data_IF_545268020970
#
_entry.id   IF_545268020970
#
_cell.length_a   1.000
_cell.length_b   1.000
_cell.length_c   1.000
_cell.angle_alpha   90.00
_cell.angle_beta   90.00
_cell.angle_gamma   90.00
#
_symmetry.space_group_name_H-M   'P 1'
#
loop_
_entity.id
_entity.type
_entity.pdbx_description
1 polymer ?
#
# COMPACT_ATOMS: atom_id res chain seq x y z
N UNK A 1 -15.01 70.71 -37.43
CA UNK A 1 -16.35 69.91 -38.09
C UNK A 1 -15.27 68.36 -37.54
N UNK A 2 -16.06 67.58 -37.48
CA UNK A 2 -15.58 66.00 -37.32
C UNK A 2 -14.38 65.77 -36.99
N UNK A 3 -13.95 64.91 -36.14
CA UNK A 3 -13.93 63.34 -35.11
C UNK A 3 -13.01 62.41 -36.28
N UNK A 4 -11.69 62.24 -35.34
CA UNK A 4 -12.17 60.42 -35.85
C UNK A 4 -10.90 60.05 -34.42
N UNK A 5 -11.47 58.64 -33.65
CA UNK A 5 -11.14 58.58 -32.06
C UNK A 5 -10.14 57.00 -32.47
N UNK A 6 -9.13 57.09 -32.40
CA UNK A 6 -8.33 55.68 -32.35
C UNK A 6 -7.92 54.70 -31.21
N UNK A 7 -8.66 53.80 -31.68
CA UNK A 7 -9.07 52.57 -30.33
C UNK A 7 -7.80 52.17 -29.70
N UNK A 8 -7.99 51.96 -28.32
CA UNK A 8 -7.26 51.29 -27.94
C UNK A 8 -7.32 49.67 -27.94
N UNK A 9 -6.31 48.54 -28.45
CA UNK A 9 -6.67 47.24 -28.93
C UNK A 9 -6.39 46.73 -27.70
N UNK A 10 -7.44 46.51 -26.30
CA UNK A 10 -6.61 45.23 -25.46
C UNK A 10 -6.52 44.05 -25.95
N UNK A 11 -5.31 43.50 -25.56
CA UNK A 11 -4.69 41.77 -25.85
C UNK A 11 -5.58 41.23 -24.83
N UNK A 12 -6.09 40.20 -25.48
CA UNK A 12 -7.18 39.06 -24.13
C UNK A 12 -5.91 38.13 -24.45
N UNK A 13 -5.39 37.88 -23.58
CA UNK A 13 -4.24 36.62 -23.99
C UNK A 13 -5.05 35.47 -23.27
N UNK A 14 -5.42 34.45 -24.13
CA UNK A 14 -5.97 33.51 -24.47
C UNK A 14 -5.10 31.86 -23.41
N UNK A 15 -5.58 32.22 -21.77
CA UNK A 15 -5.12 30.98 -20.49
C UNK A 15 -5.44 29.64 -21.74
N UNK A 16 -4.64 29.54 -22.71
CA UNK A 16 -5.38 27.78 -22.96
C UNK A 16 -4.13 26.86 -22.83
N UNK A 17 -2.98 27.26 -21.80
CA UNK A 17 -2.39 26.25 -21.99
C UNK A 17 -2.26 25.00 -20.52
N UNK A 18 -3.10 25.56 -19.50
CA UNK A 18 -3.40 24.70 -18.12
C UNK A 18 -4.25 23.02 -18.60
N UNK A 19 -5.15 23.12 -19.96
CA UNK A 19 -6.03 21.98 -19.87
C UNK A 19 -4.89 20.61 -20.40
N UNK A 20 -4.07 21.00 -21.13
CA UNK A 20 -3.18 20.44 -21.79
C UNK A 20 -1.91 19.85 -20.45
N UNK A 21 -1.35 20.35 -20.28
CA UNK A 21 -0.50 19.85 -19.01
C UNK A 21 -1.34 18.56 -17.94
N UNK A 22 -2.58 19.02 -17.53
CA UNK A 22 -3.16 17.90 -16.29
C UNK A 22 -3.19 16.97 -17.11
N UNK A 23 -3.83 16.76 -18.63
CA UNK A 23 -4.29 15.62 -18.92
C UNK A 23 -3.00 14.45 -19.27
N UNK A 24 -2.23 15.46 -19.62
CA UNK A 24 -0.24 15.01 -20.20
C UNK A 24 0.09 13.99 -18.56
N UNK A 25 -0.14 14.61 -17.62
CA UNK A 25 0.24 14.55 -15.96
C UNK A 25 -0.65 13.30 -15.26
N UNK A 26 -1.95 13.64 -15.47
CA UNK A 26 -3.08 12.55 -15.32
C UNK A 26 -2.55 11.02 -15.89
N UNK A 27 -1.99 10.84 -17.71
CA UNK A 27 -2.34 10.07 -17.73
C UNK A 27 -0.54 9.38 -17.94
N UNK A 28 0.68 9.96 -17.19
CA UNK A 28 1.86 9.88 -16.70
C UNK A 28 1.40 8.77 -15.64
N UNK A 29 0.22 9.32 -14.56
CA UNK A 29 0.51 8.57 -13.73
C UNK A 29 -0.33 7.69 -13.42
N UNK A 30 -1.29 7.45 -14.39
CA UNK A 30 -2.23 6.18 -14.45
C UNK A 30 -0.94 5.16 -14.92
N UNK A 31 0.05 5.67 -15.68
CA UNK A 31 0.88 4.34 -16.70
C UNK A 31 2.03 3.90 -15.32
N UNK A 32 2.51 4.86 -14.42
CA UNK A 32 3.12 4.58 -13.33
C UNK A 32 2.27 3.49 -12.64
N UNK A 33 1.45 4.22 -12.42
CA UNK A 33 0.14 3.33 -11.02
C UNK A 33 0.44 1.82 -11.70
N UNK A 34 0.07 1.31 -12.74
CA UNK A 34 -0.25 0.10 -13.92
C UNK A 34 0.95 -0.92 -13.71
N UNK A 35 2.19 0.35 -14.11
CA UNK A 35 3.50 -0.32 -14.09
C UNK A 35 3.92 -1.01 -12.35
N UNK A 36 3.76 -0.08 -11.75
CA UNK A 36 3.28 -0.41 -10.36
C UNK A 36 2.91 -1.55 -9.74
N UNK A 37 1.82 -1.40 -10.33
CA UNK A 37 0.55 -3.01 -10.15
C UNK A 37 1.44 -3.93 -11.09
N UNK A 38 1.94 -3.90 -11.78
CA UNK A 38 2.62 -4.97 -12.80
C UNK A 38 3.86 -5.56 -11.72
N UNK A 39 4.19 -4.76 -11.16
CA UNK A 39 5.96 -4.96 -10.30
C UNK A 39 5.55 -5.57 -9.04
N UNK A 40 4.08 -5.14 -8.40
CA UNK A 40 3.87 -5.94 -6.99
C UNK A 40 3.19 -7.40 -7.16
N UNK A 41 2.48 -7.28 -8.52
CA UNK A 41 1.74 -8.38 -8.98
C UNK A 41 2.70 -10.05 -9.75
N UNK A 42 3.55 -9.09 -10.00
CA UNK A 42 4.36 -10.41 -10.95
C UNK A 42 3.79 -10.73 -12.14
N UNK A 43 3.18 -9.13 -12.74
CA UNK A 43 2.45 -9.30 -14.26
C UNK A 43 1.21 -8.47 -13.69
N UNK A 44 0.33 -7.94 -15.03
CA UNK A 44 -0.71 -7.85 -14.88
C UNK A 44 -1.93 -8.36 -13.83
N UNK A 45 -2.43 -7.87 -12.85
CA UNK A 45 -3.37 -8.31 -12.46
C UNK A 45 -4.84 -8.79 -13.08
N UNK A 46 -4.90 -9.44 -13.08
CA UNK A 46 -6.13 -10.02 -13.62
C UNK A 46 -7.55 -9.77 -12.98
N UNK A 47 -8.37 -10.81 -13.10
CA UNK A 47 -9.75 -10.83 -12.01
C UNK A 47 -9.18 -11.07 -10.76
N UNK A 48 -8.52 -11.71 -9.98
CA UNK A 48 -7.36 -11.69 -8.45
C UNK A 48 -6.02 -12.17 -8.59
N UNK A 49 -5.58 -11.42 -7.99
CA UNK A 49 -3.84 -11.40 -7.82
C UNK A 49 -3.53 -11.21 -6.34
N UNK A 50 -2.57 -11.83 -6.40
CA UNK A 50 -1.91 -11.53 -4.89
C UNK A 50 -0.17 -11.44 -4.78
N UNK A 51 0.04 -11.03 -3.74
CA UNK A 51 1.64 -10.28 -3.54
C UNK A 51 2.08 -10.38 -2.01
N UNK A 52 2.64 -11.76 -1.44
CA UNK A 52 3.18 -11.80 -0.39
C UNK A 52 4.34 -11.18 0.24
N UNK A 53 4.89 -10.44 1.28
CA UNK A 53 6.11 -10.84 1.35
C UNK A 53 6.27 -10.77 3.14
N UNK A 54 7.50 -11.41 3.29
CA UNK A 54 7.70 -11.77 4.68
C UNK A 54 9.02 -11.08 5.12
N UNK A 55 9.25 -11.03 6.72
CA UNK A 55 10.40 -10.73 7.42
C UNK A 55 10.09 -11.67 8.51
N UNK A 56 11.63 -11.92 8.76
CA UNK A 56 11.48 -12.46 9.96
C UNK A 56 12.88 -12.11 10.32
N UNK A 57 12.81 -11.71 12.00
CA UNK A 57 14.13 -10.70 12.45
C UNK A 57 14.92 -12.08 13.62
N UNK A 58 16.32 -12.68 13.28
CA UNK A 58 17.08 -13.40 14.36
C UNK A 58 17.02 -12.83 15.73
N UNK A 59 17.16 -13.72 16.42
CA UNK A 59 18.20 -12.68 17.57
C UNK A 59 19.41 -11.67 17.80
N UNK A 60 20.25 -12.15 16.72
CA UNK A 60 21.13 -11.27 16.72
C UNK A 60 20.57 -9.83 16.16
N UNK A 61 20.06 -10.01 15.18
CA UNK A 61 19.24 -8.65 14.66
C UNK A 61 18.36 -8.11 16.06
N UNK A 62 17.51 -8.69 16.56
CA UNK A 62 16.99 -8.17 17.79
C UNK A 62 17.50 -7.69 19.06
N UNK A 63 18.73 -8.15 19.00
CA UNK A 63 19.88 -7.64 20.28
C UNK A 63 20.38 -6.30 19.79
N UNK A 64 20.60 -5.92 18.67
CA UNK A 64 20.88 -5.10 17.88
C UNK A 64 19.97 -3.73 18.05
N UNK A 65 18.64 -4.07 17.69
CA UNK A 65 17.51 -3.20 17.87
C UNK A 65 17.09 -3.33 19.28
N UNK A 66 17.21 -3.15 20.56
CA UNK A 66 16.77 -3.17 21.54
C UNK A 66 14.98 -2.64 21.64
N UNK A 67 14.99 -1.37 20.61
CA UNK A 67 13.60 -1.19 20.62
C UNK A 67 12.20 -1.41 19.95
N UNK A 68 13.32 -2.49 18.96
CA UNK A 68 12.19 -3.33 17.88
C UNK A 68 11.41 -4.31 18.89
N UNK A 69 9.55 -3.87 18.25
CA UNK A 69 8.82 -4.74 19.42
C UNK A 69 8.51 -5.89 18.31
N UNK A 70 8.44 -5.78 16.97
CA UNK A 70 8.25 -6.50 16.25
C UNK A 70 8.96 -7.65 15.80
N UNK A 71 9.23 -9.28 15.96
CA UNK A 71 10.29 -10.25 15.26
C UNK A 71 9.95 -10.61 14.01
N UNK A 72 8.78 -10.60 13.64
CA UNK A 72 8.32 -11.12 12.67
C UNK A 72 7.12 -10.02 11.68
N UNK A 73 6.77 -9.85 10.20
CA UNK A 73 5.94 -9.61 9.60
C UNK A 73 5.66 -10.14 8.07
N UNK A 74 4.26 -10.29 7.95
CA UNK A 74 3.71 -11.06 6.99
C UNK A 74 2.86 -9.66 6.00
N UNK A 75 3.13 -9.52 5.00
CA UNK A 75 2.30 -8.77 4.29
C UNK A 75 1.64 -9.33 2.85
N UNK A 76 0.29 -9.83 2.87
CA UNK A 76 -0.20 -9.61 2.03
C UNK A 76 -1.37 -8.87 0.87
N UNK A 77 -1.23 -8.21 -0.02
CA UNK A 77 -1.10 -7.41 -0.62
C UNK A 77 -2.08 -8.21 -1.86
N UNK A 78 -3.62 -7.99 -1.87
CA UNK A 78 -4.77 -8.12 -2.75
C UNK A 78 -5.37 -7.37 -3.75
N UNK A 79 -5.13 -8.01 -5.58
CA UNK A 79 -5.86 -6.84 -6.27
C UNK A 79 -7.19 -7.67 -6.57
N UNK A 80 -8.01 -7.46 -6.72
CA UNK A 80 -9.46 -7.75 -6.98
C UNK A 80 -10.14 -7.35 -7.84
N UNK A 81 -10.68 -7.53 -9.43
CA UNK A 81 -11.84 -6.77 -9.90
C UNK A 81 -13.03 -6.94 -9.47
N UNK A 82 -13.88 -5.74 -9.18
CA UNK A 82 -15.35 -5.21 -8.99
C UNK A 82 -16.13 -5.97 -10.32
N UNK A 83 -17.49 -7.11 -9.18
CA UNK A 83 -18.05 -7.39 -10.46
C UNK A 83 -18.78 -6.52 -10.94
N UNK A 84 -18.95 -4.90 -10.85
CA UNK A 84 -19.75 -4.04 -11.82
C UNK A 84 -18.46 -2.90 -12.12
N UNK A 85 -17.30 -2.97 -11.47
CA UNK A 85 -16.15 -2.11 -11.50
C UNK A 85 -15.30 -2.53 -12.61
N UNK A 86 -15.04 -1.41 -13.83
CA UNK A 86 -13.68 -1.63 -14.51
C UNK A 86 -12.54 -1.06 -13.82
N UNK A 87 -12.62 -1.10 -12.37
CA UNK A 87 -11.33 -0.47 -11.89
C UNK A 87 -10.86 -2.12 -10.61
N UNK A 88 -9.79 -2.21 -10.34
CA UNK A 88 -9.71 -2.77 -9.37
C UNK A 88 -9.63 -2.36 -8.01
N UNK A 89 -10.16 -3.78 -7.02
CA UNK A 89 -9.88 -3.08 -5.67
C UNK A 89 -8.73 -3.51 -5.10
N UNK A 90 -7.70 -2.76 -4.20
CA UNK A 90 -6.75 -3.17 -3.23
C UNK A 90 -7.07 -3.30 -1.67
N UNK A 91 -6.33 -3.93 -1.35
CA UNK A 91 -6.87 -4.58 0.07
C UNK A 91 -5.35 -5.28 0.45
N UNK A 92 -4.99 -5.29 2.32
CA UNK A 92 -3.76 -5.80 2.31
C UNK A 92 -4.53 -6.27 3.61
N UNK A 93 -3.59 -7.26 4.17
CA UNK A 93 -3.48 -8.03 5.55
C UNK A 93 -2.20 -8.03 6.24
N UNK A 94 -2.10 -7.89 7.21
CA UNK A 94 -0.77 -7.51 7.80
C UNK A 94 -0.29 -8.39 9.06
N UNK A 95 0.15 -9.63 9.04
CA UNK A 95 0.69 -10.23 10.47
C UNK A 95 1.44 -9.70 10.51
N UNK A 96 1.56 -9.77 12.10
CA UNK A 96 2.58 -9.27 12.97
C UNK A 96 2.94 -10.31 14.43
N UNK A 97 4.31 -10.72 14.23
CA UNK A 97 4.41 -11.64 16.09
C UNK A 97 5.56 -10.27 16.44
N UNK A 98 4.82 -10.55 17.71
CA UNK A 98 5.97 -9.29 18.56
C UNK A 98 6.87 -10.29 19.60
N UNK A 99 7.69 -9.92 19.94
CA UNK A 99 9.09 -10.05 20.64
C UNK A 99 8.81 -10.73 21.85
N UNK A 100 7.72 -9.92 22.39
CA UNK A 100 7.55 -9.64 23.99
C UNK A 100 6.18 -10.20 24.35
N UNK A 101 5.19 -10.92 23.42
CA UNK A 101 3.48 -11.11 23.37
C UNK A 101 3.36 -12.47 22.76
N UNK A 102 3.02 -13.07 23.08
CA UNK A 102 2.42 -14.23 22.52
C UNK A 102 0.97 -14.04 21.43
N UNK A 103 0.52 -14.39 20.41
CA UNK A 103 -0.76 -14.45 19.68
C UNK A 103 -0.22 -13.62 18.11
N UNK A 104 -1.41 -14.50 17.70
CA UNK A 104 -1.58 -14.38 15.97
C UNK A 104 -2.20 -12.99 15.92
N UNK A 105 -1.38 -11.43 16.04
CA UNK A 105 -1.99 -10.52 15.73
C UNK A 105 -2.15 -9.99 14.25
N UNK A 106 -2.69 -9.25 13.70
CA UNK A 106 -3.00 -9.10 12.36
C UNK A 106 -3.81 -7.73 12.13
N UNK A 107 -3.70 -6.98 10.73
CA UNK A 107 -4.50 -5.93 10.67
C UNK A 107 -5.38 -6.22 9.24
N UNK A 108 -6.07 -5.06 9.04
CA UNK A 108 -6.46 -5.20 7.47
C UNK A 108 -7.33 -4.29 6.93
N UNK A 109 -7.17 -4.26 5.63
CA UNK A 109 -8.02 -3.09 5.16
C UNK A 109 -7.91 -2.84 3.73
N UNK A 110 -7.78 -1.85 3.47
CA UNK A 110 -7.98 -1.12 1.64
C UNK A 110 -6.89 -0.34 1.62
N UNK A 111 -6.66 -0.51 0.00
CA UNK A 111 -5.30 0.36 -0.49
C UNK A 111 -6.01 1.56 -1.39
N UNK A 112 -5.57 2.74 -1.62
CA UNK A 112 -5.58 3.49 -2.52
C UNK A 112 -5.18 3.05 -3.64
N UNK A 113 -5.84 3.21 -4.69
CA UNK A 113 -4.41 3.19 -6.13
C UNK A 113 -3.23 3.63 -6.05
N UNK A 114 -2.10 3.38 -6.57
CA UNK A 114 -0.91 3.61 -6.46
C UNK A 114 -0.46 4.67 -6.87
N UNK A 115 0.07 5.32 -5.62
CA UNK A 115 0.47 7.10 -5.97
C UNK A 115 2.22 7.64 -6.14
N UNK A 116 1.97 8.48 -7.35
CA UNK A 116 3.32 8.56 -7.80
C UNK A 116 3.65 9.95 -6.80
N UNK A 117 4.50 9.44 -5.83
CA UNK A 117 5.15 11.03 -5.60
C UNK A 117 6.22 11.97 -6.08
N UNK A 118 6.02 13.46 -6.28
CA UNK A 118 6.72 14.26 -7.13
C UNK A 118 8.36 14.17 -6.43
N UNK A 119 8.06 14.06 -5.17
CA UNK A 119 9.60 14.03 -4.16
C UNK A 119 10.24 12.43 -4.33
N UNK A 120 10.68 12.18 -5.44
CA UNK A 120 11.84 11.14 -5.17
C UNK A 120 11.38 9.62 -5.72
N UNK A 121 10.22 10.06 -7.00
CA UNK A 121 9.93 8.83 -8.06
C UNK A 121 9.74 8.15 -7.44
N UNK A 122 9.45 7.62 -5.98
CA UNK A 122 8.55 6.80 -5.50
C UNK A 122 6.90 6.53 -5.77
N UNK A 123 6.53 5.45 -6.32
CA UNK A 123 5.62 5.09 -6.47
C UNK A 123 4.83 3.97 -5.26
N UNK A 124 3.90 3.94 -4.57
CA UNK A 124 3.65 3.13 -3.30
C UNK A 124 1.89 3.31 -3.36
N UNK A 125 1.57 2.32 -2.91
CA UNK A 125 -0.05 1.89 -2.28
C UNK A 125 -0.08 2.53 -0.77
N UNK A 126 -1.25 3.71 -0.23
CA UNK A 126 -1.27 3.88 0.46
C UNK A 126 -2.35 3.30 0.86
N UNK A 127 -2.55 2.72 2.16
CA UNK A 127 -3.59 1.30 2.98
C UNK A 127 -3.80 1.76 4.20
N UNK A 128 -5.21 2.14 4.42
CA UNK A 128 -5.98 2.28 5.60
C UNK A 128 -6.71 1.35 6.27
N UNK A 129 -6.74 0.92 7.46
CA UNK A 129 -7.91 0.92 8.18
C UNK A 129 -8.99 1.71 8.63
N UNK A 130 -10.44 1.18 8.09
CA UNK A 130 -11.56 1.82 8.64
C UNK A 130 -11.72 2.25 9.95
N UNK A 131 -12.46 3.86 10.25
CA UNK A 131 -12.63 3.73 11.25
C UNK A 131 -11.15 4.76 12.25
N UNK A 132 -10.37 5.38 11.76
CA UNK A 132 -9.03 5.86 12.25
C UNK A 132 -8.42 4.49 13.17
N UNK A 133 -8.19 3.56 12.17
CA UNK A 133 -7.74 2.58 12.94
C UNK A 133 -6.17 2.94 12.36
N UNK A 134 -5.70 4.00 11.32
CA UNK A 134 -4.20 3.99 11.01
C UNK A 134 -4.30 3.66 9.87
N UNK A 135 -2.74 3.48 9.38
CA UNK A 135 -2.55 3.15 7.92
C UNK A 135 -0.66 2.72 7.89
N UNK A 136 -0.86 1.63 6.89
CA UNK A 136 0.93 1.50 5.92
C UNK A 136 0.98 2.13 4.28
N UNK A 137 1.82 2.55 4.21
CA UNK A 137 2.36 2.46 2.95
C UNK A 137 3.49 1.79 2.60
N UNK A 138 3.07 1.19 1.09
CA UNK A 138 4.01 0.10 0.57
C UNK A 138 4.62 0.32 -0.48
N UNK A 139 5.70 0.55 -0.86
CA UNK A 139 7.02 1.00 -1.97
C UNK A 139 7.58 -0.28 -2.34
N UNK A 140 7.50 -0.64 -3.39
CA UNK A 140 8.96 -1.80 -3.80
C UNK A 140 10.12 -1.16 -3.94
N UNK A 141 11.08 -2.05 -3.66
CA UNK A 141 12.40 -2.10 -4.04
C UNK A 141 12.35 -2.17 -5.92
N UNK A 142 13.54 -1.18 -6.30
CA UNK A 142 13.95 -1.31 -7.58
C UNK A 142 14.21 -2.54 -8.52
N UNK A 143 14.09 -3.57 -7.84
CA UNK A 143 14.49 -4.84 -8.04
C UNK A 143 13.39 -5.93 -7.86
N UNK A 144 12.29 -5.34 -7.12
CA UNK A 144 10.64 -5.70 -7.38
C UNK A 144 10.93 -7.10 -6.03
N UNK A 145 12.38 -7.85 -5.34
CA UNK A 145 11.99 -8.85 -4.61
C UNK A 145 12.24 -8.23 -3.31
N UNK A 146 11.64 -7.17 -2.77
CA UNK A 146 11.04 -6.56 -1.81
C UNK A 146 10.33 -5.28 -1.23
N UNK A 147 9.46 -5.17 -0.65
CA UNK A 147 8.68 -4.04 -0.63
C UNK A 147 9.00 -3.46 0.67
N UNK A 148 9.07 -1.73 0.98
CA UNK A 148 9.41 -1.04 2.35
C UNK A 148 7.76 -0.85 2.75
N UNK A 149 7.43 -1.37 3.97
CA UNK A 149 6.24 -0.90 4.45
C UNK A 149 6.74 0.55 5.55
N UNK A 150 6.23 1.22 5.29
CA UNK A 150 6.10 2.77 6.36
C UNK A 150 5.14 2.77 7.12
N UNK A 151 5.05 3.02 8.47
CA UNK A 151 4.33 3.05 8.90
C UNK A 151 3.88 3.80 10.05
N UNK A 152 3.45 4.81 10.55
CA UNK A 152 3.26 5.82 11.68
C UNK A 152 2.15 4.97 12.94
N UNK A 153 0.95 4.22 12.70
CA UNK A 153 0.23 3.76 13.78
C UNK A 153 -0.63 2.51 12.72
N UNK A 154 -0.62 1.76 13.38
CA UNK A 154 -1.83 0.68 12.53
C UNK A 154 -2.42 -0.42 13.74
N UNK A 155 -4.07 -0.09 13.76
CA UNK A 155 -4.50 -0.80 15.17
C UNK A 155 -4.33 -2.39 14.47
N UNK A 156 -4.64 -3.13 15.64
CA UNK A 156 -3.95 -4.81 15.88
C UNK A 156 -4.62 -5.34 16.57
N UNK A 157 -5.69 -6.73 15.90
CA UNK A 157 -6.48 -7.79 16.63
C UNK A 157 -5.54 -9.00 17.14
N UNK A 158 -6.03 -9.80 17.58
CA UNK A 158 -5.59 -10.89 18.04
C UNK A 158 -6.57 -12.01 17.59
N UNK A 159 -6.13 -12.46 16.73
CA UNK A 159 -7.33 -13.79 16.21
C UNK A 159 -7.43 -14.83 16.97
N UNK A 160 -6.82 -14.90 17.61
CA UNK A 160 -6.52 -16.13 19.29
C UNK A 160 -8.01 -15.37 20.42
N UNK A 161 -7.66 -14.19 19.79
CA UNK A 161 -9.31 -13.77 20.65
C UNK A 161 -10.15 -12.98 19.97
N UNK A 162 -11.01 -13.11 19.17
CA UNK A 162 -11.86 -12.54 18.16
C UNK A 162 -12.74 -11.32 19.26
N UNK A 163 -13.11 -12.13 20.35
CA UNK A 163 -14.42 -11.15 21.45
C UNK A 163 -13.65 -10.33 22.20
N UNK A 164 -12.46 -10.38 22.15
CA UNK A 164 -12.08 -9.25 23.12
C UNK A 164 -11.73 -7.74 22.21
N UNK A 165 -12.85 -6.97 22.37
CA UNK A 165 -13.09 -5.40 21.57
C UNK A 165 -12.19 -4.18 21.98
N UNK A 166 -10.78 -4.40 22.75
CA UNK A 166 -10.19 -4.10 22.47
C UNK A 166 -8.96 -3.81 21.56
N UNK A 167 -8.56 -3.72 19.93
CA UNK A 167 -7.98 -3.46 19.12
C UNK A 167 -6.92 -2.69 20.03
N UNK A 168 -5.66 -3.16 20.02
CA UNK A 168 -4.14 -2.50 20.55
C UNK A 168 -3.79 -1.59 19.31
N UNK A 169 -2.62 -0.70 19.05
CA UNK A 169 -1.95 -0.27 17.91
C UNK A 169 -0.77 -0.40 17.95
N UNK A 170 -0.38 -1.04 16.81
CA UNK A 170 1.35 -0.99 16.64
C UNK A 170 1.42 0.54 16.05
N UNK A 171 2.05 1.48 16.71
CA UNK A 171 2.70 2.72 16.90
C UNK A 171 4.24 2.66 16.27
N UNK A 172 4.67 3.28 15.52
CA UNK A 172 6.08 4.04 15.14
C UNK A 172 7.01 3.93 16.14
N UNK A 173 7.46 3.47 16.53
CA UNK A 173 8.68 3.72 17.01
C UNK A 173 10.19 3.78 16.27
N UNK A 174 11.23 3.98 17.21
CA UNK A 174 12.88 4.28 16.60
C UNK A 174 12.76 2.91 15.36
N UNK A 175 12.79 1.46 16.17
CA UNK A 175 13.22 0.91 15.65
C UNK A 175 11.85 -0.10 14.71
N UNK A 176 10.34 0.42 14.94
CA UNK A 176 9.49 -0.13 14.35
C UNK A 176 8.50 0.51 13.47
N UNK A 177 9.47 1.77 12.72
CA UNK A 177 8.63 2.71 11.58
C UNK A 177 8.49 2.21 10.15
N UNK A 178 9.50 1.34 9.84
CA UNK A 178 10.10 1.50 8.48
C UNK A 178 10.80 -0.33 8.91
N UNK A 179 9.75 -1.03 7.83
CA UNK A 179 10.41 -2.43 7.67
C UNK A 179 10.29 -2.81 6.27
N UNK A 180 11.34 -3.87 5.95
CA UNK A 180 11.87 -4.00 4.92
C UNK A 180 11.16 -5.62 4.72
N UNK A 181 10.49 -5.82 3.86
CA UNK A 181 9.94 -7.30 3.70
C UNK A 181 10.13 -7.70 2.59
N UNK A 182 10.84 -8.98 2.33
CA UNK A 182 11.10 -9.79 1.31
C UNK A 182 10.14 -10.15 0.55
N UNK A 183 9.93 -10.67 -1.18
CA UNK A 183 9.03 -10.96 -1.53
C UNK A 183 9.17 -12.21 -1.07
N UNK A 184 7.86 -13.22 -1.02
CA UNK A 184 7.67 -14.82 -0.54
C UNK A 184 6.71 -15.23 -1.43
N UNK A 185 6.45 -16.39 -1.65
CA UNK A 185 5.49 -17.05 -2.10
C UNK A 185 4.02 -16.95 -1.30
N UNK A 186 2.98 -17.48 -2.13
CA UNK A 186 1.70 -16.73 -1.59
C UNK A 186 1.47 -17.65 -0.20
N UNK A 187 1.62 -19.07 -0.04
CA UNK A 187 1.08 -20.04 0.82
C UNK A 187 2.27 -19.45 2.51
N UNK A 188 2.96 -18.56 2.20
CA UNK A 188 3.79 -18.21 3.07
C UNK A 188 2.95 -17.06 4.03
N UNK A 189 1.95 -16.67 3.51
CA UNK A 189 0.52 -15.47 3.54
C UNK A 189 0.05 -16.07 3.83
N UNK A 190 -0.82 -17.61 4.06
CA UNK A 190 -1.77 -18.40 3.90
C UNK A 190 -2.66 -18.29 5.00
N UNK A 191 -1.75 -18.25 6.22
CA UNK A 191 -2.58 -18.28 7.47
C UNK A 191 -3.47 -16.49 7.45
N UNK A 192 -3.05 -15.78 6.66
CA UNK A 192 -3.63 -14.41 7.08
C UNK A 192 -5.24 -14.24 6.37
N UNK A 193 -5.49 -15.35 5.72
CA UNK A 193 -6.64 -15.41 4.62
C UNK A 193 -7.54 -16.43 5.56
N UNK A 194 -8.57 -15.64 6.08
CA UNK A 194 -9.93 -15.75 6.62
C UNK A 194 -10.88 -16.49 6.19
N UNK A 195 -11.06 -16.58 4.93
CA UNK A 195 -12.32 -17.08 3.91
C UNK A 195 -11.51 -18.40 3.54
N UNK A 196 -12.58 -19.78 3.18
CA UNK A 196 -11.79 -20.52 3.05
C UNK A 196 -11.85 -20.75 1.50
N UNK A 197 -12.49 -19.92 0.57
CA UNK A 197 -12.26 -20.22 -0.66
C UNK A 197 -11.11 -19.15 -1.05
N UNK A 198 -11.02 -18.45 -0.49
CA UNK A 198 -9.91 -17.48 -0.68
C UNK A 198 -8.52 -18.23 -0.27
N UNK A 199 -8.76 -18.80 1.20
CA UNK A 199 -7.34 -19.74 1.81
C UNK A 199 -7.25 -20.75 0.54
N UNK A 200 -8.36 -21.83 -0.16
CA UNK A 200 -7.77 -22.75 -1.27
C UNK A 200 -7.08 -21.83 -2.38
N UNK A 201 -8.00 -20.99 -2.99
CA UNK A 201 -6.92 -20.45 -4.44
C UNK A 201 -4.82 -20.03 -3.84
N UNK A 202 -5.18 -19.38 -2.77
CA UNK A 202 -3.85 -19.55 -2.57
C UNK A 202 -2.83 -20.60 -2.50
N UNK A 203 -3.39 -21.31 -1.66
CA UNK A 203 -2.94 -22.36 -1.87
C UNK A 203 -2.64 -23.79 -2.97
N UNK A 204 -3.21 -23.17 -3.99
CA UNK A 204 -3.10 -24.17 -5.22
C UNK A 204 -1.96 -22.87 -6.19
N UNK A 205 -1.50 -21.68 -5.92
CA UNK A 205 -0.57 -21.42 -6.92
C UNK A 205 0.81 -21.69 -6.40
#
# INVERSE_FOLDING_TARGET
>A
MKRTFLVVALATAACAGTTLAVQAQEGVDRAKAAAFDDRVFGGPPGAKAYACFVRRYDADHLAQHPRQKVSAMKLLVTAEGGPEDKALNYSFRLGIQYRHRTGNFDSSGYCDHAIAIAAGSEVRFDCGVDCEGGGINVALSKDDKSATIRLQKIVVWNRDKPDDEAGDALVAGADDKIFRVDRADTSECAELVTDRKELAALRHK
#
